data_IF_609722817138
#
_entry.id   IF_609722817138
#
_cell.length_a   1.000
_cell.length_b   1.000
_cell.length_c   1.000
_cell.angle_alpha   90.00
_cell.angle_beta   90.00
_cell.angle_gamma   90.00
#
_symmetry.space_group_name_H-M   'P 1'
#
loop_
_entity.id
_entity.type
_entity.pdbx_description
1 polymer ?
#
# COMPACT_ATOMS: atom_id res chain seq x y z
N UNK A 1 22.48 -12.65 20.48
CA UNK A 1 23.20 -11.72 20.03
C UNK A 1 22.37 -10.57 20.73
N UNK A 2 23.09 -9.35 21.89
CA UNK A 2 21.98 -8.52 22.74
C UNK A 2 22.06 -6.68 21.80
N UNK A 3 22.84 -6.85 20.71
CA UNK A 3 22.84 -5.85 19.98
C UNK A 3 24.25 -5.86 19.04
N UNK A 4 23.52 -5.24 18.05
CA UNK A 4 24.35 -4.93 16.51
C UNK A 4 24.30 -3.93 16.33
N UNK A 5 25.16 -2.76 16.17
CA UNK A 5 25.49 -1.54 15.42
C UNK A 5 25.11 -1.29 13.74
N UNK A 6 25.26 -2.28 12.98
CA UNK A 6 25.37 -2.81 11.98
C UNK A 6 24.45 -3.99 11.33
N UNK A 7 23.40 -3.48 10.94
CA UNK A 7 22.67 -4.90 10.43
C UNK A 7 23.16 -5.91 9.80
N UNK A 8 23.39 -7.38 11.10
CA UNK A 8 23.66 -8.64 10.32
C UNK A 8 22.56 -9.18 10.35
N UNK A 9 23.10 -11.16 9.86
CA UNK A 9 22.12 -11.59 9.01
C UNK A 9 21.16 -12.11 10.30
N UNK A 10 21.37 -11.66 11.45
CA UNK A 10 20.32 -11.94 12.56
C UNK A 10 18.64 -10.70 12.20
N UNK A 11 19.65 -9.80 12.36
CA UNK A 11 18.63 -8.69 11.96
C UNK A 11 17.64 -8.59 10.43
N UNK A 12 18.28 -9.04 9.61
CA UNK A 12 17.45 -9.17 8.12
C UNK A 12 17.02 -10.62 8.29
N UNK A 13 17.19 -11.64 8.86
CA UNK A 13 16.25 -12.82 9.08
C UNK A 13 15.41 -12.76 9.93
N UNK A 14 15.37 -12.01 10.58
CA UNK A 14 14.19 -12.22 12.20
C UNK A 14 13.41 -10.69 12.30
N UNK A 15 14.41 -9.73 11.58
CA UNK A 15 13.36 -8.82 11.33
C UNK A 15 12.72 -8.63 10.12
N UNK A 16 13.83 -8.77 9.05
CA UNK A 16 12.73 -8.04 7.97
C UNK A 16 12.13 -9.11 7.10
N UNK A 17 12.90 -10.14 7.16
CA UNK A 17 12.60 -11.40 6.37
C UNK A 17 10.82 -11.86 6.94
N UNK A 18 10.26 -12.39 7.80
CA UNK A 18 9.58 -12.82 7.99
C UNK A 18 7.99 -11.22 7.75
N UNK A 19 8.26 -10.10 7.84
CA UNK A 19 7.42 -9.33 7.60
C UNK A 19 7.19 -8.74 5.82
N UNK A 20 8.30 -9.22 5.13
CA UNK A 20 8.26 -9.61 3.66
C UNK A 20 7.26 -10.35 2.83
N UNK A 21 7.07 -11.38 4.14
CA UNK A 21 6.38 -12.62 3.77
C UNK A 21 4.63 -11.39 3.76
N UNK A 22 4.66 -11.02 4.31
CA UNK A 22 3.10 -10.39 4.51
C UNK A 22 2.85 -9.24 2.85
N UNK A 23 1.45 -9.31 1.82
CA UNK A 23 1.67 -9.15 1.06
C UNK A 23 1.38 -7.41 1.75
N UNK A 24 0.82 -7.06 1.55
CA UNK A 24 0.71 -5.52 2.33
C UNK A 24 2.11 -5.04 2.88
N UNK A 25 2.28 -5.47 3.52
CA UNK A 25 4.28 -5.10 3.96
C UNK A 25 4.72 -4.57 2.90
N UNK A 26 5.04 -5.95 1.90
CA UNK A 26 5.72 -5.85 0.73
C UNK A 26 5.53 -4.95 -0.09
N UNK A 27 4.32 -5.20 -0.81
CA UNK A 27 3.82 -4.01 -1.10
C UNK A 27 3.91 -2.14 -0.55
N UNK A 28 3.96 -2.28 0.57
CA UNK A 28 4.20 -0.59 0.84
C UNK A 28 5.37 -0.32 1.28
N UNK A 29 7.01 -1.50 1.38
CA UNK A 29 8.16 -1.09 1.32
C UNK A 29 8.46 -1.32 -0.40
N UNK A 30 7.88 -1.94 -0.92
CA UNK A 30 7.95 -1.51 -2.50
C UNK A 30 7.30 -0.13 -3.04
N UNK A 31 6.51 0.40 -2.58
CA UNK A 31 6.10 2.17 -3.07
C UNK A 31 6.97 2.82 -2.71
N UNK A 32 8.22 2.61 -1.16
CA UNK A 32 9.27 3.43 -1.04
C UNK A 32 9.85 3.72 -1.95
N UNK A 33 10.45 2.19 -2.41
CA UNK A 33 11.42 1.95 -3.17
C UNK A 33 10.70 2.19 -4.94
N UNK A 34 10.03 2.62 -5.15
CA UNK A 34 9.59 3.15 -6.37
C UNK A 34 9.27 4.78 -6.52
N UNK A 35 9.28 5.23 -5.09
CA UNK A 35 8.50 6.69 -5.03
C UNK A 35 10.34 7.12 -4.99
N UNK A 36 11.05 6.23 -4.80
CA UNK A 36 12.86 6.94 -4.55
C UNK A 36 13.63 6.97 -6.02
N UNK A 37 12.98 6.26 -6.75
CA UNK A 37 13.45 5.96 -8.32
C UNK A 37 13.16 7.54 -9.07
N UNK A 38 14.24 7.80 -9.66
CA UNK A 38 14.39 8.98 -10.23
C UNK A 38 13.97 10.49 -9.23
N UNK A 39 14.35 10.54 -7.98
CA UNK A 39 14.15 11.40 -7.35
C UNK A 39 15.37 12.22 -6.88
N UNK A 40 15.22 13.42 -6.16
CA UNK A 40 16.59 14.02 -5.87
C UNK A 40 16.66 13.65 -4.83
N UNK A 41 17.86 13.93 -4.36
CA UNK A 41 18.87 13.63 -3.17
C UNK A 41 18.19 14.05 -1.77
N UNK A 42 17.42 15.34 -1.72
CA UNK A 42 16.58 15.44 -0.75
C UNK A 42 15.42 15.22 -0.19
N UNK A 43 14.45 14.74 -1.41
CA UNK A 43 13.42 13.66 -1.45
C UNK A 43 13.90 12.14 -1.18
N UNK A 44 14.93 11.33 -1.46
CA UNK A 44 15.67 10.40 -1.14
C UNK A 44 15.97 10.31 0.20
N UNK A 45 16.08 11.08 0.61
CA UNK A 45 16.59 11.46 2.38
C UNK A 45 15.35 11.41 3.10
N UNK A 46 14.45 12.49 2.76
CA UNK A 46 13.11 12.22 3.02
C UNK A 46 12.55 10.68 3.66
N UNK A 47 12.68 10.00 2.59
CA UNK A 47 11.94 8.65 2.24
C UNK A 47 12.63 7.47 3.00
N UNK A 48 14.11 7.78 2.99
CA UNK A 48 15.15 6.90 3.56
C UNK A 48 14.62 7.62 4.87
N UNK A 49 13.96 8.54 5.68
CA UNK A 49 13.87 8.71 6.83
C UNK A 49 12.20 8.02 7.06
N UNK A 50 11.40 7.92 6.16
CA UNK A 50 10.15 6.98 6.07
C UNK A 50 10.49 6.02 6.57
N UNK A 51 11.00 5.13 5.60
CA UNK A 51 11.89 3.85 5.76
C UNK A 51 12.16 3.81 6.95
N UNK A 52 12.58 4.21 7.72
CA UNK A 52 13.57 4.10 9.05
C UNK A 52 12.25 4.18 10.42
N UNK A 53 11.59 5.00 9.96
CA UNK A 53 10.79 5.15 11.35
C UNK A 53 9.15 4.59 10.75
N UNK A 54 9.38 3.80 9.94
CA UNK A 54 8.01 2.53 9.11
C UNK A 54 8.96 1.16 9.61
N UNK A 55 9.85 0.70 8.25
CA UNK A 55 9.96 -0.45 7.89
C UNK A 55 11.12 -0.84 9.36
N UNK A 56 12.21 0.36 9.86
CA UNK A 56 13.10 -0.24 10.68
C UNK A 56 12.74 -0.17 12.20
N UNK A 57 11.97 1.23 12.88
CA UNK A 57 11.44 1.19 14.61
C UNK A 57 9.69 1.72 14.37
N UNK A 58 9.34 1.27 12.92
CA UNK A 58 7.66 1.13 13.13
C UNK A 58 6.75 0.30 14.08
N UNK A 59 5.49 0.71 14.11
CA UNK A 59 4.74 0.50 15.17
C UNK A 59 3.26 -0.22 14.35
N UNK A 60 2.45 -0.71 14.96
CA UNK A 60 1.06 -0.80 13.93
C UNK A 60 0.11 -1.40 15.14
N UNK A 61 -1.09 -0.98 15.26
CA UNK A 61 -2.53 -1.29 16.04
C UNK A 61 -3.09 -2.50 15.28
N UNK A 62 -3.11 -3.15 16.00
CA UNK A 62 -3.87 -4.57 15.76
C UNK A 62 -4.70 -4.49 17.12
N UNK A 63 -6.19 -5.15 16.55
CA UNK A 63 -7.30 -5.31 17.41
C UNK A 63 -6.98 -3.99 18.94
N UNK A 64 -7.01 -3.12 18.46
CA UNK A 64 -7.14 -1.89 19.02
C UNK A 64 -5.50 -1.76 20.14
N UNK A 65 -5.19 -2.53 19.85
CA UNK A 65 -3.45 -2.82 21.05
C UNK A 65 -2.42 -2.18 19.48
N UNK A 66 -1.03 -1.85 20.31
CA UNK A 66 -0.21 -1.31 19.65
C UNK A 66 0.96 -2.29 19.93
N UNK A 67 1.39 -3.15 18.62
CA UNK A 67 2.34 -4.03 18.54
C UNK A 67 3.37 -3.34 17.44
N UNK A 68 4.80 -3.99 17.50
CA UNK A 68 5.65 -3.47 17.00
C UNK A 68 5.84 -4.50 15.80
N UNK A 69 6.43 -3.74 14.53
CA UNK A 69 6.70 -4.78 13.35
C UNK A 69 8.25 -4.11 13.11
N UNK A 70 8.83 -3.07 13.50
CA UNK A 70 10.32 -2.69 12.95
C UNK A 70 11.23 -3.74 12.81
N UNK A 71 11.86 -4.05 12.12
CA UNK A 71 12.90 -4.96 12.14
C UNK A 71 14.05 -4.37 13.04
N UNK A 72 14.49 -3.10 13.40
CA UNK A 72 15.13 -2.57 14.22
C UNK A 72 14.38 -2.80 15.41
N UNK A 73 13.40 -2.95 15.79
CA UNK A 73 12.65 -3.10 16.98
C UNK A 73 12.69 -4.10 17.59
N UNK A 74 12.10 -5.53 16.70
CA UNK A 74 12.09 -6.95 16.57
C UNK A 74 13.77 -7.38 16.83
N UNK A 75 14.92 -7.05 16.58
CA UNK A 75 16.11 -7.68 16.48
C UNK A 75 16.92 -7.08 17.84
N UNK A 76 16.43 -6.04 18.18
CA UNK A 76 16.84 -4.87 19.68
C UNK A 76 15.91 -5.11 21.20
N UNK A 77 16.15 -6.07 21.61
CA UNK A 77 15.22 -6.30 22.94
C UNK A 77 15.23 -4.74 23.55
N UNK A 78 16.52 -4.00 23.83
CA UNK A 78 16.36 -3.04 24.83
C UNK A 78 15.77 -1.89 23.98
N UNK A 79 15.51 -1.69 22.68
CA UNK A 79 14.83 -0.57 22.18
C UNK A 79 13.46 -1.04 22.33
N UNK A 80 12.61 -2.20 21.94
CA UNK A 80 11.42 -3.23 22.32
C UNK A 80 10.82 -2.51 23.39
N UNK A 81 11.41 -2.99 24.43
CA UNK A 81 11.14 -2.30 26.04
C UNK A 81 11.15 -1.34 26.03
N UNK A 82 12.13 -0.42 25.56
CA UNK A 82 12.01 0.75 25.36
C UNK A 82 10.44 1.55 25.38
N UNK A 83 10.04 1.24 23.53
CA UNK A 83 9.26 1.56 22.61
C UNK A 83 7.86 0.69 23.25
N UNK A 84 7.58 0.27 24.07
CA UNK A 84 6.30 -0.88 24.92
C UNK A 84 6.28 -0.14 26.19
N UNK A 85 7.55 0.87 26.95
CA UNK A 85 7.57 1.17 28.02
C UNK A 85 6.50 2.35 28.98
N UNK A 86 5.48 2.38 27.48
CA UNK A 86 4.67 3.83 28.16
C UNK A 86 4.95 5.33 28.29
N UNK A 87 6.63 5.15 28.16
CA UNK A 87 7.31 6.50 28.44
C UNK A 87 7.65 7.06 26.74
N UNK A 88 7.61 6.06 25.82
CA UNK A 88 8.25 6.60 24.40
C UNK A 88 6.81 7.66 24.14
N UNK A 89 7.32 8.50 22.92
CA UNK A 89 6.51 9.08 22.57
C UNK A 89 6.13 8.74 21.36
N UNK A 90 4.79 8.27 20.90
CA UNK A 90 3.93 7.57 19.76
C UNK A 90 2.81 8.14 19.14
N UNK A 91 3.33 8.44 18.29
CA UNK A 91 2.15 9.31 17.20
C UNK A 91 1.81 8.78 15.98
N UNK A 92 0.51 8.79 15.16
CA UNK A 92 -0.11 7.90 14.03
C UNK A 92 1.25 8.43 12.88
N UNK A 93 1.28 8.10 12.21
CA UNK A 93 2.48 7.70 10.78
C UNK A 93 1.82 8.83 10.22
N UNK A 94 2.60 9.46 9.57
CA UNK A 94 2.14 10.65 8.57
C UNK A 94 3.25 11.05 7.46
N UNK A 95 3.48 10.81 6.68
CA UNK A 95 4.91 10.88 5.80
C UNK A 95 5.47 11.99 6.06
N UNK A 96 4.52 13.34 5.74
CA UNK A 96 4.79 14.67 6.06
C UNK A 96 5.21 14.75 6.50
N UNK A 97 5.00 14.37 7.99
CA UNK A 97 5.73 14.50 9.68
C UNK A 97 6.90 14.15 9.61
N UNK A 98 6.61 12.68 9.63
CA UNK A 98 7.91 11.45 9.71
C UNK A 98 8.82 11.88 9.22
N UNK A 99 8.82 12.48 7.81
CA UNK A 99 10.38 12.38 6.83
C UNK A 99 10.80 14.08 7.42
N UNK A 100 10.18 14.36 8.39
CA UNK A 100 11.11 15.64 9.10
C UNK A 100 11.99 15.28 10.32
N UNK A 101 11.35 14.15 11.10
CA UNK A 101 12.15 13.59 11.49
C UNK A 101 13.29 13.17 12.03
N UNK A 102 14.72 13.29 12.65
CA UNK A 102 16.04 12.83 12.61
C UNK A 102 15.92 11.57 13.47
N UNK A 103 16.19 10.60 12.88
CA UNK A 103 16.78 9.46 13.03
C UNK A 103 17.81 9.28 14.00
N UNK A 104 17.93 8.48 15.25
CA UNK A 104 18.94 8.37 16.71
C UNK A 104 19.76 7.44 16.28
N UNK A 105 20.93 7.44 15.93
CA UNK A 105 21.86 6.00 15.88
C UNK A 105 22.38 5.37 17.31
N UNK A 106 22.56 6.08 18.04
CA UNK A 106 23.56 5.93 19.00
C UNK A 106 22.58 5.54 20.31
N UNK A 107 21.35 6.20 20.25
CA UNK A 107 20.77 5.98 21.23
C UNK A 107 19.34 5.56 21.06
N UNK A 108 18.42 5.93 21.72
CA UNK A 108 17.09 4.98 21.54
C UNK A 108 16.40 6.50 21.22
N UNK A 109 15.27 5.79 20.16
CA UNK A 109 14.05 7.30 19.50
C UNK A 109 13.69 8.08 20.62
N UNK A 110 13.63 9.42 19.94
CA UNK A 110 12.86 10.10 20.91
C UNK A 110 11.34 9.57 20.41
N UNK A 111 10.76 9.73 19.09
CA UNK A 111 9.57 9.68 18.47
C UNK A 111 9.42 8.30 18.00
N UNK A 112 8.36 7.78 17.95
CA UNK A 112 7.79 6.21 16.93
C UNK A 112 6.42 6.55 16.57
N UNK A 113 6.64 5.78 14.98
CA UNK A 113 4.99 5.99 14.48
C UNK A 113 4.39 4.82 14.59
N UNK A 114 3.28 5.21 14.45
CA UNK A 114 2.41 4.20 14.06
C UNK A 114 1.19 3.77 13.11
N UNK A 115 1.40 3.12 12.39
CA UNK A 115 0.03 2.15 11.58
C UNK A 115 -0.70 1.82 11.50
N UNK A 116 -2.04 2.37 11.47
CA UNK A 116 -3.27 1.75 11.23
C UNK A 116 -3.34 0.29 10.55
N UNK A 117 -2.62 0.46 9.33
CA UNK A 117 -2.63 -0.77 8.56
C UNK A 117 -1.80 -0.69 7.57
N UNK A 118 -1.03 -1.77 7.15
CA UNK A 118 -0.21 -1.19 6.50
C UNK A 118 -0.88 -1.10 4.98
N UNK A 119 -2.08 -1.35 4.50
CA UNK A 119 -2.84 -0.69 3.25
C UNK A 119 -2.72 0.81 3.76
N UNK A 120 -3.31 1.36 4.83
CA UNK A 120 -2.98 2.49 4.98
C UNK A 120 -1.79 3.41 5.33
N UNK A 121 -0.78 2.90 5.39
CA UNK A 121 0.43 3.28 5.53
C UNK A 121 0.88 3.32 4.06
N UNK A 122 0.79 2.26 2.72
CA UNK A 122 0.65 2.16 1.38
C UNK A 122 -0.06 3.48 1.08
N UNK A 123 -1.68 3.59 0.69
CA UNK A 123 -1.80 4.53 0.50
C UNK A 123 -1.68 6.44 1.03
N UNK A 124 -0.97 6.22 2.10
CA UNK A 124 -0.25 7.38 2.36
C UNK A 124 0.91 7.95 1.70
N UNK A 125 1.94 6.76 1.77
CA UNK A 125 3.56 6.89 1.06
C UNK A 125 2.74 7.23 -0.69
N UNK A 126 1.67 6.46 -1.16
CA UNK A 126 1.18 6.75 -2.79
C UNK A 126 0.66 8.77 -3.04
N UNK A 127 0.37 9.20 -1.46
CA UNK A 127 -0.28 10.27 -1.59
C UNK A 127 1.12 11.11 -1.41
N UNK A 128 2.33 11.20 -0.52
CA UNK A 128 3.42 11.48 -0.24
C UNK A 128 4.45 11.68 -1.72
N UNK A 129 4.01 10.25 -2.01
CA UNK A 129 5.06 9.93 -3.64
C UNK A 129 4.59 11.37 -4.92
N UNK A 130 3.43 11.95 -4.78
CA UNK A 130 2.71 12.75 -5.79
C UNK A 130 3.14 13.98 -5.37
N UNK A 131 3.72 14.00 -4.41
CA UNK A 131 4.61 15.54 -3.65
C UNK A 131 6.04 15.99 -4.42
N UNK A 132 6.48 14.46 -4.63
CA UNK A 132 8.35 14.65 -5.06
C UNK A 132 8.49 14.81 -6.57
N UNK A 133 8.67 15.45 -6.80
CA UNK A 133 9.02 16.04 -8.24
C UNK A 133 9.83 15.68 -9.07
N UNK A 134 9.18 14.66 -9.84
CA UNK A 134 10.33 13.63 -11.35
C UNK A 134 9.31 13.94 -12.51
N UNK A 135 9.81 14.10 -13.64
CA UNK A 135 9.36 13.96 -15.28
C UNK A 135 8.40 13.09 -15.88
N UNK A 136 8.61 11.82 -15.09
CA UNK A 136 7.79 10.75 -14.78
C UNK A 136 7.12 10.05 -14.37
N UNK A 137 5.95 8.84 -14.84
CA UNK A 137 5.56 7.99 -13.54
C UNK A 137 6.65 6.35 -13.51
N UNK A 138 6.47 5.75 -12.55
CA UNK A 138 7.29 4.76 -13.03
C UNK A 138 6.12 3.62 -12.59
N UNK A 139 5.90 2.73 -13.17
CA UNK A 139 5.58 0.99 -12.65
C UNK A 139 6.74 -0.33 -12.62
N UNK A 140 6.29 -1.16 -11.29
CA UNK A 140 7.24 -2.11 -11.77
C UNK A 140 5.98 -3.29 -12.45
N UNK A 141 7.09 -4.20 -13.61
CA UNK A 141 6.56 -5.05 -14.35
C UNK A 141 6.86 -6.15 -13.44
N UNK A 142 5.59 -7.00 -12.49
CA UNK A 142 6.06 -8.25 -12.17
C UNK A 142 6.55 -9.33 -13.02
N UNK A 143 6.18 -9.46 -14.80
CA UNK A 143 6.56 -10.58 -15.51
C UNK A 143 7.64 -10.18 -15.86
N UNK A 144 8.48 -9.36 -16.14
CA UNK A 144 9.78 -8.99 -16.08
C UNK A 144 10.98 -8.36 -15.56
N UNK A 145 10.49 -8.47 -14.48
CA UNK A 145 10.65 -7.83 -13.50
C UNK A 145 11.50 -6.44 -13.30
N UNK A 146 10.95 -5.62 -13.84
CA UNK A 146 11.79 -4.18 -14.63
C UNK A 146 10.97 -3.28 -14.42
N UNK A 147 11.46 -2.04 -13.98
CA UNK A 147 10.91 -0.93 -13.67
C UNK A 147 10.65 -0.03 -15.19
N UNK A 148 9.16 0.00 -15.57
CA UNK A 148 8.73 0.80 -17.42
C UNK A 148 8.22 2.17 -16.67
N UNK A 149 8.99 3.06 -17.42
CA UNK A 149 9.24 4.43 -17.16
C UNK A 149 7.83 4.87 -18.19
N UNK A 150 6.75 5.37 -17.46
CA UNK A 150 5.33 6.17 -18.22
C UNK A 150 5.93 7.21 -18.31
N UNK A 151 6.00 7.68 -19.39
CA UNK A 151 7.10 8.88 -19.86
C UNK A 151 5.97 9.44 -21.14
N UNK A 152 5.24 8.57 -21.56
CA UNK A 152 4.63 8.74 -22.93
C UNK A 152 3.03 8.81 -22.86
N UNK A 153 2.42 8.72 -24.26
CA UNK A 153 0.45 8.12 -24.11
C UNK A 153 0.63 6.42 -24.64
N UNK A 154 1.51 6.58 -25.32
CA UNK A 154 1.68 5.16 -25.92
C UNK A 154 2.15 3.99 -24.80
N UNK A 155 3.07 4.39 -24.28
CA UNK A 155 3.02 3.28 -22.64
C UNK A 155 2.12 3.85 -21.51
N UNK A 156 1.49 4.30 -21.46
CA UNK A 156 0.02 4.66 -20.67
C UNK A 156 -1.05 4.12 -21.52
N UNK A 157 -1.19 4.17 -22.58
CA UNK A 157 -2.19 3.73 -23.51
C UNK A 157 -2.05 1.68 -23.36
N UNK A 158 -0.89 1.51 -23.36
CA UNK A 158 -0.51 0.10 -23.11
C UNK A 158 -1.10 -0.78 -21.87
N UNK A 159 -0.04 0.32 -20.76
CA UNK A 159 -0.82 -0.13 -19.26
C UNK A 159 -1.99 -0.27 -19.25
N UNK A 160 -3.28 0.82 -19.66
CA UNK A 160 -4.82 0.84 -20.00
C UNK A 160 -5.44 -0.39 -20.49
N UNK A 161 -4.27 -0.50 -21.85
CA UNK A 161 -5.11 -2.36 -22.59
C UNK A 161 -5.09 -3.21 -21.49
N UNK A 162 -3.94 -3.43 -20.80
CA UNK A 162 -3.82 -4.93 -20.00
C UNK A 162 -4.49 -4.59 -18.47
N UNK A 163 -4.79 -3.68 -17.98
CA UNK A 163 -5.59 -3.15 -16.85
C UNK A 163 -7.00 -3.58 -17.68
N UNK A 164 -7.50 -3.19 -18.48
CA UNK A 164 -8.47 -3.57 -19.28
C UNK A 164 -9.01 -5.48 -19.67
N UNK A 165 -8.13 -5.87 -19.99
CA UNK A 165 -7.69 -7.21 -19.61
C UNK A 165 -7.88 -7.98 -18.82
N UNK A 166 -7.40 -7.39 -17.85
CA UNK A 166 -7.54 -7.63 -16.21
C UNK A 166 -9.00 -7.60 -15.73
N UNK A 167 -9.74 -6.28 -15.71
CA UNK A 167 -10.97 -6.34 -15.76
C UNK A 167 -11.97 -7.17 -16.03
N UNK A 168 -12.23 -7.83 -18.04
CA UNK A 168 -12.53 -8.36 -18.27
C UNK A 168 -12.49 -9.99 -17.23
N UNK A 169 -11.25 -10.29 -16.87
CA UNK A 169 -11.23 -11.46 -16.46
C UNK A 169 -11.94 -11.68 -15.19
N UNK A 170 -12.00 -10.41 -14.45
CA UNK A 170 -12.82 -10.16 -12.59
C UNK A 170 -14.29 -9.76 -13.58
N UNK A 171 -14.51 -8.94 -14.54
CA UNK A 171 -16.65 -9.41 -15.39
C UNK A 171 -16.79 -10.88 -14.84
N UNK A 172 -15.52 -11.94 -15.76
CA UNK A 172 -16.07 -12.82 -16.25
C UNK A 172 -16.26 -13.73 -15.24
N UNK A 173 -15.53 -13.24 -13.93
CA UNK A 173 -15.89 -14.43 -12.77
C UNK A 173 -16.93 -14.18 -12.48
N UNK A 174 -17.25 -13.06 -11.92
CA UNK A 174 -18.61 -12.42 -11.24
C UNK A 174 -19.68 -12.83 -12.13
N UNK A 175 -19.68 -13.06 -13.39
CA UNK A 175 -21.00 -13.43 -13.84
C UNK A 175 -21.07 -14.76 -14.00
N UNK A 176 -19.87 -15.18 -13.63
CA UNK A 176 -20.26 -17.13 -13.75
C UNK A 176 -20.68 -17.52 -12.12
N UNK A 177 -20.46 -16.44 -11.44
CA UNK A 177 -21.11 -16.84 -9.65
C UNK A 177 -21.88 -16.68 -9.54
N UNK A 178 -22.68 -15.59 -10.48
CA UNK A 178 -23.87 -15.02 -10.49
C UNK A 178 -24.69 -15.98 -11.19
N UNK A 179 -24.24 -17.07 -12.13
CA UNK A 179 -25.02 -17.89 -12.89
C UNK A 179 -25.12 -18.75 -11.63
N UNK A 180 -24.14 -19.51 -10.90
CA UNK A 180 -24.05 -20.43 -9.78
C UNK A 180 -24.82 -20.13 -9.00
N UNK A 181 -25.11 -19.06 -8.36
CA UNK A 181 -26.14 -18.45 -7.63
C UNK A 181 -27.55 -18.47 -8.04
N UNK A 182 -27.75 -17.74 -9.31
CA UNK A 182 -28.91 -18.45 -9.52
C UNK A 182 -29.54 -19.53 -9.96
N UNK A 183 -28.80 -20.80 -10.56
CA UNK A 183 -28.67 -22.25 -10.01
C UNK A 183 -29.04 -22.71 -9.15
N UNK A 184 -28.63 -22.27 -7.48
CA UNK A 184 -28.62 -22.57 -6.54
C UNK A 184 -30.35 -22.21 -5.72
N UNK A 185 -30.90 -20.56 -5.98
CA UNK A 185 -31.26 -20.00 -5.58
C UNK A 185 -32.62 -20.71 -5.99
N UNK A 186 -32.85 -21.14 -7.61
CA UNK A 186 -33.84 -21.84 -8.04
C UNK A 186 -34.37 -23.05 -7.08
N UNK A 187 -33.35 -23.66 -6.64
CA UNK A 187 -33.61 -24.91 -5.47
C UNK A 187 -33.89 -24.38 -4.52
N UNK A 188 -34.07 -22.89 -3.77
CA UNK A 188 -34.70 -22.31 -2.36
C UNK A 188 -35.91 -21.37 -2.79
N UNK A 189 -36.74 -21.69 -2.88
CA UNK A 189 -38.47 -20.96 -2.59
C UNK A 189 -38.69 -19.88 -3.51
N UNK A 190 -40.13 -20.64 -4.04
CA UNK A 190 -40.81 -19.44 -4.13
C UNK A 190 -41.38 -18.19 -3.26
N UNK A 191 -41.62 -17.22 -4.27
CA UNK A 191 -42.56 -16.15 -3.71
C UNK A 191 -41.27 -15.08 -2.71
N UNK A 192 -40.80 -14.29 -3.03
CA UNK A 192 -40.60 -12.84 -2.82
C UNK A 192 -39.59 -11.99 -3.62
N UNK A 193 -39.35 -12.59 -5.29
CA UNK A 193 -37.90 -12.20 -5.74
C UNK A 193 -38.40 -10.28 -6.82
N UNK A 194 -39.33 -10.08 -6.67
CA UNK A 194 -39.31 -8.16 -7.28
C UNK A 194 -39.11 -7.00 -7.23
N UNK A 195 -38.50 -7.16 -6.09
CA UNK A 195 -38.44 -5.68 -5.20
C UNK A 195 -36.67 -5.50 -5.42
N UNK A 196 -35.73 -6.88 -5.35
CA UNK A 196 -34.35 -6.72 -4.81
C UNK A 196 -33.97 -6.80 -6.41
N UNK A 197 -34.50 -7.52 -6.87
CA UNK A 197 -33.83 -7.36 -8.76
C UNK A 197 -33.98 -6.19 -9.18
N UNK A 198 -35.03 -4.82 -9.06
CA UNK A 198 -35.03 -3.59 -9.16
C UNK A 198 -33.62 -2.85 -9.00
N UNK A 199 -33.28 -3.08 -7.37
CA UNK A 199 -32.42 -2.07 -7.05
C UNK A 199 -31.18 -2.88 -7.40
N UNK A 200 -30.88 -3.82 -7.52
CA UNK A 200 -29.53 -4.29 -8.45
C UNK A 200 -29.25 -3.28 -9.67
N UNK A 201 -30.66 -3.19 -10.48
CA UNK A 201 -30.22 -3.26 -12.02
C UNK A 201 -30.32 -1.49 -11.47
N UNK A 202 -30.66 -0.68 -11.21
CA UNK A 202 -30.46 0.76 -10.68
C UNK A 202 -29.12 1.06 -10.21
N UNK A 203 -28.34 -0.28 -9.24
CA UNK A 203 -27.13 -0.10 -9.01
C UNK A 203 -25.65 -0.11 -10.28
N UNK A 204 -26.45 -1.20 -11.01
CA UNK A 204 -25.57 -1.53 -12.46
C UNK A 204 -25.45 -0.18 -13.08
N UNK A 205 -26.72 0.38 -13.26
CA UNK A 205 -26.55 1.66 -14.15
C UNK A 205 -26.27 2.99 -13.74
N UNK A 206 -25.99 2.72 -12.06
CA UNK A 206 -25.30 4.15 -12.09
C UNK A 206 -23.89 3.55 -12.20
N UNK A 207 -23.16 2.62 -11.65
CA UNK A 207 -22.36 2.42 -12.30
C UNK A 207 -21.63 2.02 -13.12
N UNK A 208 -22.62 2.03 -14.50
CA UNK A 208 -22.18 1.78 -15.73
C UNK A 208 -22.03 3.60 -16.09
N UNK A 209 -22.57 4.62 -15.80
CA UNK A 209 -22.89 5.74 -15.94
C UNK A 209 -21.79 6.42 -15.24
N UNK A 210 -21.21 5.96 -13.86
CA UNK A 210 -19.82 6.69 -13.54
C UNK A 210 -18.71 6.50 -14.43
N UNK A 211 -18.41 5.24 -14.97
CA UNK A 211 -17.67 4.34 -15.90
C UNK A 211 -17.55 5.57 -17.29
N UNK A 212 -18.78 5.79 -17.80
CA UNK A 212 -18.94 6.56 -18.88
C UNK A 212 -18.25 8.02 -18.54
N UNK A 213 -18.79 8.39 -17.72
CA UNK A 213 -18.15 9.96 -17.49
C UNK A 213 -17.01 9.71 -16.94
N UNK A 214 -16.24 9.01 -16.32
CA UNK A 214 -14.50 9.26 -16.02
C UNK A 214 -14.15 8.76 -17.53
N UNK A 215 -14.52 7.67 -18.71
CA UNK A 215 -14.24 7.62 -19.61
C UNK A 215 -14.62 9.37 -21.01
N UNK A 216 -15.50 10.16 -20.58
CA UNK A 216 -15.39 10.91 -20.91
C UNK A 216 -14.41 12.13 -20.91
N UNK A 217 -14.58 12.12 -19.48
CA UNK A 217 -13.38 13.26 -18.82
C UNK A 217 -11.91 12.82 -19.10
N UNK A 218 -11.97 11.92 -19.36
CA UNK A 218 -10.45 11.52 -19.85
C UNK A 218 -10.25 11.73 -21.40
N UNK A 219 -10.97 11.76 -22.15
CA UNK A 219 -11.18 12.29 -23.73
C UNK A 219 -11.10 13.89 -23.86
N UNK A 220 -11.99 14.58 -22.47
CA UNK A 220 -11.45 16.49 -22.57
C UNK A 220 -10.49 16.38 -22.48
N UNK A 221 -9.41 15.84 -21.97
CA UNK A 221 -8.13 16.53 -21.62
C UNK A 221 -7.19 16.00 -22.62
N UNK A 222 -7.82 15.96 -24.10
CA UNK A 222 -6.61 15.63 -24.98
C UNK A 222 -7.26 16.56 -26.37
N UNK A 223 -7.43 18.32 -25.54
CA UNK A 223 -7.32 19.16 -26.55
C UNK A 223 -6.70 20.04 -26.33
#
# INVERSE_FOLDING_TARGET
>A
MIFSIEPDCCHELLGHCPLLADASFAQFSQEIGLASLGAKDEEVDKLATCYFFTIEFGLCKQQNELKVYGAGLLSSVAELKHAVSGSAHIVSFDPIITCQQEPMITTFQKMYFFTDSFTDAKEQMREFSRTIKRPFGVRYNPYTQSVEILSNTRKILNLVSELKGDLCIVTNALAKIKEDNNENSINDNDDDDHLEIKAEADARRNSQANLDQMIMDMNEIQV
#
